data_IF_364646705364
#
_entry.id   IF_364646705364
#
_cell.length_a   1.000
_cell.length_b   1.000
_cell.length_c   1.000
_cell.angle_alpha   90.00
_cell.angle_beta   90.00
_cell.angle_gamma   90.00
#
_symmetry.space_group_name_H-M   'P 1'
#
loop_
_entity.id
_entity.type
_entity.pdbx_description
1 polymer ?
#
# COMPACT_ATOMS: atom_id res chain seq x y z
N UNK A 1 -6.57 -12.78 -7.60
CA UNK A 1 -7.31 -12.19 -7.46
C UNK A 1 -7.83 -10.72 -8.24
N UNK A 2 -7.05 -10.37 -8.42
CA UNK A 2 -6.50 -8.67 -9.52
C UNK A 2 -7.91 -9.08 -10.43
N UNK A 3 -7.85 -10.21 -11.17
CA UNK A 3 -8.98 -10.36 -11.76
C UNK A 3 -10.00 -11.95 -11.79
N UNK A 4 -9.72 -12.72 -10.67
CA UNK A 4 -10.33 -13.73 -10.32
C UNK A 4 -10.79 -13.84 -8.73
N UNK A 5 -12.01 -13.75 -8.67
CA UNK A 5 -12.89 -14.34 -7.25
C UNK A 5 -13.29 -15.21 -7.12
N UNK A 6 -13.60 -16.18 -6.37
CA UNK A 6 -14.01 -17.35 -5.83
C UNK A 6 -15.36 -17.40 -5.62
N UNK A 7 -16.22 -17.91 -6.56
CA UNK A 7 -17.94 -18.54 -7.27
C UNK A 7 -18.53 -19.39 -5.32
N UNK A 8 -18.76 -18.33 -4.56
CA UNK A 8 -19.27 -19.14 -3.29
C UNK A 8 -20.62 -20.07 -3.87
N UNK A 9 -20.81 -20.38 -5.07
CA UNK A 9 -22.39 -21.59 -5.15
C UNK A 9 -21.17 -22.47 -5.53
N UNK A 10 -20.18 -22.52 -6.43
CA UNK A 10 -19.22 -23.56 -7.07
C UNK A 10 -17.98 -23.68 -6.32
N UNK A 11 -17.84 -22.90 -5.16
CA UNK A 11 -16.05 -23.30 -4.44
C UNK A 11 -14.95 -22.60 -5.38
N UNK A 12 -15.17 -22.33 -6.89
CA UNK A 12 -14.21 -22.87 -7.51
C UNK A 12 -13.78 -21.27 -8.18
N UNK A 13 -12.49 -20.94 -8.67
CA UNK A 13 -12.01 -19.87 -8.99
C UNK A 13 -12.90 -19.16 -10.17
N UNK A 14 -13.07 -18.04 -10.44
CA UNK A 14 -14.07 -17.56 -11.68
C UNK A 14 -13.76 -15.88 -11.86
N UNK A 15 -13.47 -15.59 -12.86
CA UNK A 15 -12.96 -14.17 -14.04
C UNK A 15 -14.42 -13.23 -12.81
N UNK A 16 -14.29 -12.02 -12.14
CA UNK A 16 -14.73 -11.54 -11.63
C UNK A 16 -15.77 -10.26 -12.72
N UNK A 17 -15.64 -10.27 -14.09
CA UNK A 17 -16.58 -9.96 -15.08
C UNK A 17 -17.48 -11.06 -14.80
N UNK A 18 -17.35 -12.41 -15.11
CA UNK A 18 -18.25 -13.29 -15.38
C UNK A 18 -19.25 -13.54 -13.89
N UNK A 19 -18.77 -12.77 -12.62
CA UNK A 19 -19.32 -12.37 -11.74
C UNK A 19 -20.28 -11.60 -11.17
N UNK A 20 -20.31 -10.38 -12.39
CA UNK A 20 -20.46 -9.22 -12.71
C UNK A 20 -19.82 -8.14 -11.52
N UNK A 21 -18.65 -8.78 -11.77
CA UNK A 21 -17.81 -7.66 -10.23
C UNK A 21 -16.83 -6.95 -10.77
N UNK A 22 -16.80 -6.21 -12.27
CA UNK A 22 -16.16 -5.72 -13.12
C UNK A 22 -14.83 -6.54 -13.53
N UNK A 23 -14.33 -5.93 -14.43
CA UNK A 23 -12.62 -6.22 -15.11
C UNK A 23 -11.99 -6.65 -13.82
N UNK A 24 -11.55 -5.89 -12.78
CA UNK A 24 -10.83 -5.53 -11.94
C UNK A 24 -11.54 -5.47 -10.58
N UNK A 25 -10.88 -6.59 -10.01
CA UNK A 25 -11.17 -6.13 -8.44
C UNK A 25 -11.40 -4.72 -7.63
N UNK A 26 -12.26 -3.84 -7.37
CA UNK A 26 -12.45 -2.57 -6.46
C UNK A 26 -11.70 -2.20 -5.32
N UNK A 27 -10.42 -1.73 -5.85
CA UNK A 27 -9.86 -1.98 -4.19
C UNK A 27 -10.68 -0.97 -3.42
N UNK A 28 -11.72 -0.02 -3.57
CA UNK A 28 -12.47 0.80 -2.98
C UNK A 28 -13.19 0.41 -1.76
N UNK A 29 -13.41 -1.11 -2.10
CA UNK A 29 -14.44 -1.90 -0.83
C UNK A 29 -13.27 -2.63 0.13
N UNK A 30 -12.19 -2.12 0.48
CA UNK A 30 -11.52 -2.34 1.10
C UNK A 30 -10.92 -0.70 2.31
N UNK A 31 -11.25 0.32 1.89
CA UNK A 31 -11.18 1.49 2.35
C UNK A 31 -11.62 1.36 4.28
N UNK A 32 -13.00 0.86 4.41
CA UNK A 32 -13.77 0.47 5.66
C UNK A 32 -12.41 -0.52 6.40
N UNK A 33 -11.78 -1.41 6.33
CA UNK A 33 -11.28 -2.03 6.56
C UNK A 33 -10.12 -1.95 7.64
N UNK A 34 -9.55 -2.28 8.75
CA UNK A 34 -8.40 -2.18 9.68
C UNK A 34 -8.00 -3.13 10.09
N UNK A 35 -6.84 -3.90 10.14
CA UNK A 35 -6.42 -5.09 10.32
C UNK A 35 -5.46 -4.53 11.95
N UNK A 36 -5.90 -5.20 12.91
CA UNK A 36 -5.49 -5.05 14.18
C UNK A 36 -4.84 -6.43 14.49
N UNK A 37 -3.58 -6.34 15.01
CA UNK A 37 -2.83 -7.79 15.33
C UNK A 37 -3.35 -8.06 16.48
N UNK A 38 -3.64 -9.63 16.50
CA UNK A 38 -3.69 -10.22 17.80
C UNK A 38 -2.46 -10.16 18.85
N UNK A 39 -2.41 -10.24 19.93
CA UNK A 39 -0.68 -10.39 20.91
C UNK A 39 -0.48 -11.69 20.70
N UNK A 40 -0.71 -12.95 20.38
CA UNK A 40 -0.22 -14.18 20.01
C UNK A 40 0.07 -14.12 19.44
N UNK A 41 0.01 -13.26 17.93
CA UNK A 41 0.66 -13.33 16.52
C UNK A 41 1.96 -12.36 16.19
N UNK A 42 1.91 -11.34 17.37
CA UNK A 42 2.69 -10.39 17.62
C UNK A 42 4.37 -10.92 17.20
N UNK A 43 4.69 -12.13 17.89
CA UNK A 43 5.90 -12.57 17.91
C UNK A 43 6.27 -13.68 16.51
N UNK A 44 5.08 -13.63 15.63
CA UNK A 44 4.99 -15.04 14.66
C UNK A 44 6.11 -14.20 13.57
N UNK A 45 6.99 -14.94 12.94
CA UNK A 45 8.14 -14.92 12.23
C UNK A 45 7.61 -14.64 11.02
N UNK A 46 8.10 -13.95 10.15
CA UNK A 46 7.45 -13.63 8.50
C UNK A 46 6.23 -12.76 8.98
N UNK A 47 5.30 -12.90 10.16
CA UNK A 47 3.42 -12.09 9.85
C UNK A 47 3.47 -11.35 11.45
N UNK A 48 4.45 -10.96 12.59
CA UNK A 48 4.52 -9.98 13.37
C UNK A 48 5.27 -9.30 12.94
N UNK A 49 5.67 -8.43 14.15
CA UNK A 49 6.98 -7.58 14.31
C UNK A 49 7.72 -7.37 13.72
N UNK A 50 7.95 -6.87 12.55
CA UNK A 50 9.45 -6.57 11.81
C UNK A 50 10.40 -7.15 12.41
N UNK A 51 11.66 -7.51 11.93
CA UNK A 51 12.79 -8.02 12.63
C UNK A 51 14.07 -7.41 11.56
N UNK A 52 13.39 -6.75 10.91
CA UNK A 52 14.66 -5.66 10.16
C UNK A 52 15.51 -4.49 10.60
N UNK A 53 15.62 -3.84 9.72
CA UNK A 53 16.21 -2.41 10.18
C UNK A 53 15.36 -1.89 10.60
N UNK A 54 13.89 -1.81 10.14
CA UNK A 54 13.00 -0.96 10.25
C UNK A 54 12.85 -0.68 11.81
N UNK A 55 12.77 -1.63 12.73
CA UNK A 55 12.84 -1.28 14.19
C UNK A 55 13.57 -0.36 14.54
N UNK A 56 14.77 -0.28 14.31
CA UNK A 56 16.24 0.28 14.30
C UNK A 56 15.66 2.25 13.89
N UNK A 57 15.10 1.97 12.79
CA UNK A 57 14.65 3.14 12.19
C UNK A 57 13.57 4.18 12.49
N UNK A 58 12.67 3.33 13.02
CA UNK A 58 11.32 3.77 13.82
C UNK A 58 11.15 4.08 15.09
N UNK A 59 12.83 3.80 15.60
CA UNK A 59 12.72 3.46 17.36
C UNK A 59 12.20 4.61 18.05
N UNK A 60 12.70 5.91 17.51
CA UNK A 60 12.53 7.50 18.18
C UNK A 60 11.28 7.53 18.20
N UNK A 61 10.56 7.30 16.59
CA UNK A 61 9.30 7.94 16.26
C UNK A 61 8.08 7.22 17.03
N UNK A 62 8.75 6.03 16.85
CA UNK A 62 7.37 4.64 18.09
C UNK A 62 7.90 5.37 19.53
N UNK A 63 8.64 5.75 19.96
CA UNK A 63 8.60 5.98 21.25
C UNK A 63 8.06 7.19 21.79
N UNK A 64 8.00 7.93 20.39
CA UNK A 64 7.37 9.38 20.78
C UNK A 64 5.64 9.30 20.99
N UNK A 65 5.11 8.22 20.04
CA UNK A 65 3.91 7.88 19.79
C UNK A 65 3.45 6.95 21.10
N UNK A 66 4.34 6.38 21.83
CA UNK A 66 3.97 5.80 22.64
C UNK A 66 3.94 6.76 23.82
N UNK A 67 4.54 7.58 24.36
CA UNK A 67 4.46 8.58 25.12
C UNK A 67 3.35 9.17 25.14
N UNK A 68 2.85 9.62 23.72
CA UNK A 68 1.95 10.57 23.30
C UNK A 68 0.64 9.48 23.47
N UNK A 69 0.83 8.09 23.39
CA UNK A 69 -0.53 7.14 24.03
C UNK A 69 -0.35 7.09 25.49
N UNK A 70 -0.05 7.86 26.22
CA UNK A 70 -0.32 7.20 27.96
C UNK A 70 1.16 6.11 28.12
N UNK A 71 2.28 5.87 27.43
CA UNK A 71 3.02 4.79 27.33
C UNK A 71 2.70 3.54 27.53
N UNK A 72 1.77 3.52 25.91
CA UNK A 72 1.45 2.10 26.15
C UNK A 72 1.48 2.01 24.15
N UNK A 73 2.16 1.11 23.92
CA UNK A 73 2.30 0.27 22.79
C UNK A 73 1.15 0.39 21.78
N UNK A 74 1.16 1.72 20.93
CA UNK A 74 -0.01 1.34 19.83
C UNK A 74 -0.29 0.99 18.75
N UNK A 75 1.35 0.93 18.30
CA UNK A 75 1.83 0.91 16.61
C UNK A 75 3.06 -0.53 16.87
N UNK A 76 3.30 -0.85 16.29
CA UNK A 76 4.43 -2.47 15.86
C UNK A 76 4.11 -1.97 14.24
N UNK A 77 5.38 -1.84 13.68
CA UNK A 77 6.10 -1.95 12.62
C UNK A 77 5.83 -3.60 12.27
N UNK A 78 4.89 -3.71 11.01
CA UNK A 78 4.92 -5.03 10.52
C UNK A 78 5.48 -5.49 9.62
N UNK A 79 5.96 -6.70 9.18
CA UNK A 79 6.95 -7.14 7.98
C UNK A 79 6.01 -7.50 6.78
N UNK A 80 6.91 -6.97 6.23
CA UNK A 80 6.68 -7.17 5.12
C UNK A 80 7.70 -7.20 3.81
N UNK A 81 7.61 -8.19 2.62
CA UNK A 81 8.18 -8.27 1.64
C UNK A 81 8.80 -7.72 0.87
N UNK A 82 9.98 -7.91 0.85
CA UNK A 82 11.04 -6.78 -0.07
C UNK A 82 11.66 -6.84 -1.62
N UNK A 83 10.45 -7.46 -1.75
CA UNK A 83 10.62 -7.73 -3.40
C UNK A 83 10.21 -6.34 -4.68
N UNK A 84 10.59 -5.28 -3.97
CA UNK A 84 9.60 -4.02 -4.26
C UNK A 84 8.39 -3.21 -4.40
N UNK A 85 7.30 -4.27 -4.39
CA UNK A 85 6.02 -4.21 -3.19
C UNK A 85 5.78 -3.57 -2.43
N UNK A 86 6.87 -3.38 -1.53
CA UNK A 86 6.41 -2.93 -0.24
C UNK A 86 5.91 -2.32 0.35
N UNK A 87 5.34 -0.79 -0.67
CA UNK A 87 4.15 0.10 -0.01
C UNK A 87 3.26 -0.40 -0.14
N UNK A 88 2.40 -1.27 -0.90
CA UNK A 88 1.49 -1.28 -1.30
C UNK A 88 1.32 -3.45 -0.54
N UNK A 89 2.13 -3.90 -0.13
CA UNK A 89 2.00 -4.74 0.97
C UNK A 89 1.82 -4.52 2.10
N UNK A 90 2.21 -2.85 2.46
CA UNK A 90 2.45 -2.46 3.76
C UNK A 90 0.67 -2.22 3.95
N UNK A 91 0.41 -1.55 2.85
CA UNK A 91 -1.09 -1.16 2.61
C UNK A 91 -2.27 -2.34 2.94
N UNK A 92 -1.98 -3.69 1.77
CA UNK A 92 -2.71 -5.11 2.18
C UNK A 92 -2.64 -5.41 3.74
N UNK A 93 -1.50 -5.42 4.26
CA UNK A 93 -1.35 -5.67 5.23
C UNK A 93 -1.99 -4.85 6.58
N UNK A 94 -1.96 -3.73 6.82
CA UNK A 94 -3.15 -2.33 7.37
C UNK A 94 -4.06 -2.62 7.26
N UNK A 95 -4.76 -2.97 5.85
CA UNK A 95 -6.27 -3.36 5.64
C UNK A 95 -6.25 -4.53 6.12
N UNK A 96 -5.99 -5.63 5.54
CA UNK A 96 -6.39 -7.21 5.99
C UNK A 96 -5.64 -8.33 6.43
N UNK A 97 -4.15 -7.60 7.04
CA UNK A 97 -3.52 -8.60 7.48
C UNK A 97 -2.30 -9.09 6.73
N UNK A 98 -3.14 -9.31 5.13
CA UNK A 98 -1.79 -10.24 4.32
C UNK A 98 -1.91 -9.51 3.42
N UNK A 99 -0.45 -9.45 2.94
CA UNK A 99 -0.31 -9.18 1.37
C UNK A 99 -0.98 -9.21 0.16
N UNK A 100 -1.66 -9.99 0.43
CA UNK A 100 -2.80 -10.52 -0.85
C UNK A 100 -3.15 -9.55 -1.92
N UNK A 101 -3.21 -8.35 -1.43
CA UNK A 101 -4.16 -7.43 -2.71
C UNK A 101 -2.98 -6.72 -3.34
N UNK A 102 -1.65 -6.56 -3.11
CA UNK A 102 -0.35 -6.15 -3.68
C UNK A 102 -0.55 -5.63 -5.12
N UNK A 103 -1.05 -6.44 -5.82
CA UNK A 103 -1.22 -6.56 -7.44
C UNK A 103 -2.74 -5.71 -7.45
N UNK A 104 -3.64 -6.52 -6.92
CA UNK A 104 -5.07 -5.45 -7.33
C UNK A 104 -5.03 -3.66 -6.95
N UNK A 105 -3.93 -3.45 -5.98
CA UNK A 105 -3.65 -2.04 -5.49
C UNK A 105 -2.89 -1.18 -6.42
N UNK A 106 -1.53 -1.80 -7.07
CA UNK A 106 -1.05 -1.77 -8.04
C UNK A 106 -2.19 -1.17 -9.71
N UNK A 107 -2.89 -1.95 -9.74
CA UNK A 107 -3.65 -2.07 -10.88
C UNK A 107 -4.85 -0.71 -11.04
N UNK A 108 -5.27 -0.99 -9.84
CA UNK A 108 -6.27 0.24 -9.63
C UNK A 108 -5.42 1.48 -9.48
N UNK A 109 -4.66 1.30 -8.93
CA UNK A 109 -4.00 2.74 -8.77
C UNK A 109 -3.27 3.52 -9.99
N UNK A 110 -2.55 2.48 -11.22
CA UNK A 110 -2.36 2.68 -12.61
C UNK A 110 -3.87 3.25 -13.11
N UNK A 111 -5.08 2.41 -12.69
CA UNK A 111 -6.43 2.51 -13.57
C UNK A 111 -6.86 4.44 -13.12
N UNK A 112 -6.50 4.51 -11.50
CA UNK A 112 -7.11 5.91 -11.02
C UNK A 112 -5.93 7.10 -11.66
N UNK A 113 -4.46 7.07 -11.72
CA UNK A 113 -4.59 7.84 -12.52
C UNK A 113 -4.41 8.28 -14.14
N UNK A 114 -4.53 7.46 -14.50
CA UNK A 114 -4.97 7.21 -16.10
C UNK A 114 -6.04 7.97 -16.14
N UNK A 115 -7.15 7.71 -15.20
CA UNK A 115 -8.48 8.24 -15.03
C UNK A 115 -8.57 9.65 -14.62
N UNK A 116 -7.44 10.30 -13.71
CA UNK A 116 -8.11 11.66 -13.35
C UNK A 116 -6.62 12.17 -13.71
N UNK A 117 -5.96 12.02 -15.07
CA UNK A 117 -4.47 12.64 -15.04
C UNK A 117 -4.50 14.21 -14.97
N UNK A 118 -5.39 14.19 -15.77
CA UNK A 118 -5.54 16.15 -15.58
C UNK A 118 -5.28 16.81 -14.27
N UNK A 119 -6.42 16.29 -13.70
CA UNK A 119 -6.51 17.04 -12.10
C UNK A 119 -5.18 16.60 -11.01
N UNK A 120 -4.67 15.49 -11.33
CA UNK A 120 -3.20 15.09 -10.74
C UNK A 120 -2.16 16.49 -11.38
N UNK A 121 -2.12 16.29 -12.45
CA UNK A 121 -1.40 17.18 -13.28
C UNK A 121 -1.61 19.19 -12.43
N UNK A 122 -2.80 19.12 -12.35
CA UNK A 122 -3.14 20.43 -12.35
C UNK A 122 -2.77 20.79 -10.70
N UNK A 123 -3.09 19.61 -9.63
CA UNK A 123 -2.82 19.68 -8.57
C UNK A 123 -1.41 19.95 -7.68
N UNK A 124 -0.89 19.18 -8.87
CA UNK A 124 0.58 18.65 -8.28
C UNK A 124 1.40 19.07 -9.54
N UNK A 125 0.99 20.54 -10.50
CA UNK A 125 2.19 21.18 -11.65
C UNK A 125 3.40 21.48 -10.62
N UNK A 126 3.50 22.64 -9.59
CA UNK A 126 4.43 22.92 -8.71
C UNK A 126 5.39 21.71 -8.13
N UNK A 127 5.06 20.66 -8.43
CA UNK A 127 5.67 19.53 -7.50
C UNK A 127 6.75 18.51 -8.45
N UNK A 128 5.67 18.25 -9.54
CA UNK A 128 5.92 17.18 -10.55
C UNK A 128 5.96 17.58 -11.70
N UNK A 129 7.04 17.40 -12.48
CA UNK A 129 7.18 18.16 -14.09
C UNK A 129 6.14 17.34 -15.00
N UNK A 130 5.27 17.77 -15.74
CA UNK A 130 3.97 17.03 -17.09
C UNK A 130 4.76 16.14 -17.36
N UNK A 131 5.74 16.11 -18.08
CA UNK A 131 6.81 14.60 -18.23
C UNK A 131 7.08 13.01 -17.71
N UNK A 132 7.41 13.56 -16.22
CA UNK A 132 7.33 12.32 -15.23
C UNK A 132 6.07 11.74 -15.01
N UNK A 133 4.88 12.26 -15.33
CA UNK A 133 3.27 11.15 -15.54
C UNK A 133 3.71 10.19 -16.09
N UNK A 134 3.92 9.75 -17.49
CA UNK A 134 4.44 8.33 -17.85
C UNK A 134 4.99 7.58 -16.68
N UNK A 135 6.12 8.50 -16.83
CA UNK A 135 7.07 7.08 -15.81
C UNK A 135 5.77 6.68 -14.30
N UNK A 136 5.39 8.11 -13.71
CA UNK A 136 4.72 7.57 -12.51
C UNK A 136 3.43 6.44 -12.78
N UNK A 137 2.96 6.35 -14.16
CA UNK A 137 1.65 5.52 -14.44
C UNK A 137 2.48 4.38 -14.33
N UNK A 138 3.84 4.53 -15.18
CA UNK A 138 4.25 3.33 -15.40
C UNK A 138 4.86 2.38 -14.23
N UNK A 139 5.32 2.87 -13.46
CA UNK A 139 6.12 2.24 -11.88
C UNK A 139 4.84 1.68 -10.90
N UNK A 140 3.64 1.97 -11.49
CA UNK A 140 2.57 1.46 -10.98
C UNK A 140 2.00 -0.01 -11.55
N UNK A 141 2.54 -0.60 -12.67
CA UNK A 141 2.42 -1.70 -13.26
C UNK A 141 3.05 -2.66 -12.40
N UNK A 142 2.54 -3.27 -12.06
CA UNK A 142 3.02 -4.69 -11.43
C UNK A 142 4.13 -5.48 -11.76
N UNK A 143 4.29 -5.30 -13.22
CA UNK A 143 5.45 -6.19 -13.70
C UNK A 143 6.64 -4.27 -14.07
N UNK A 144 6.46 -3.77 -13.54
CA UNK A 144 7.54 -2.57 -13.72
C UNK A 144 9.16 -2.93 -13.08
N UNK A 145 9.90 -3.08 -14.15
CA UNK A 145 11.25 -3.12 -14.11
C UNK A 145 11.87 -1.95 -13.42
N UNK A 146 12.76 -1.36 -12.78
CA UNK A 146 13.29 -0.40 -13.06
C UNK A 146 14.30 -0.38 -13.95
N UNK A 147 14.90 1.16 -14.50
CA UNK A 147 16.01 0.91 -14.73
C UNK A 147 16.97 0.43 -14.27
N UNK A 148 18.49 0.21 -14.88
CA UNK A 148 19.57 0.00 -14.29
C UNK A 148 20.03 1.20 -13.00
N UNK A 149 20.18 0.71 -11.81
CA UNK A 149 20.72 1.35 -11.16
C UNK A 149 19.71 2.44 -10.11
N UNK A 150 18.32 2.15 -10.67
CA UNK A 150 17.41 3.04 -9.60
C UNK A 150 16.30 1.90 -8.88
N UNK A 151 16.70 2.26 -7.69
CA UNK A 151 15.48 1.48 -6.54
C UNK A 151 14.30 1.32 -7.37
N UNK A 152 13.20 -0.23 -7.12
CA UNK A 152 12.60 -0.63 -7.17
C UNK A 152 11.64 0.41 -6.21
N UNK A 153 10.41 1.41 -6.29
CA UNK A 153 9.71 1.96 -5.24
C UNK A 153 8.76 2.28 -6.08
N UNK A 154 7.54 2.79 -4.81
CA UNK A 154 6.72 3.98 -5.72
C UNK A 154 6.98 4.96 -4.79
N UNK A 155 7.15 5.87 -5.64
CA UNK A 155 6.83 7.71 -4.76
C UNK A 155 5.85 8.43 -3.84
N UNK A 156 5.83 9.17 -2.88
CA UNK A 156 5.14 9.85 -2.13
C UNK A 156 3.69 10.15 -3.42
N UNK A 157 3.89 10.46 -4.43
CA UNK A 157 2.65 10.66 -5.26
C UNK A 157 2.03 9.32 -4.93
N UNK A 158 2.39 7.97 -4.87
CA UNK A 158 1.32 7.06 -5.48
C UNK A 158 0.81 6.69 -4.08
N UNK A 159 1.27 7.35 -3.02
CA UNK A 159 0.67 7.02 -1.49
C UNK A 159 -0.84 7.95 -2.05
N UNK A 160 -0.29 8.71 -2.14
CA UNK A 160 -1.66 10.00 -2.38
C UNK A 160 -2.50 9.51 -3.14
N UNK A 161 -2.38 8.45 -4.41
CA UNK A 161 -2.98 8.11 -5.61
C UNK A 161 -4.03 6.77 -4.51
N UNK A 162 -3.05 6.27 -4.16
CA UNK A 162 -3.72 4.86 -2.83
C UNK A 162 -4.81 5.25 -1.88
N UNK A 163 -4.41 6.53 -1.33
CA UNK A 163 -5.43 6.98 -0.51
C UNK A 163 -6.59 7.20 -1.15
N UNK A 164 -6.73 8.23 -2.58
CA UNK A 164 -7.85 8.32 -3.42
C UNK A 164 -8.86 6.45 -3.92
N UNK A 165 -7.80 5.56 -4.32
CA UNK A 165 -8.27 4.44 -4.69
C UNK A 165 -8.83 3.68 -3.33
N UNK A 166 -8.37 3.73 -2.41
CA UNK A 166 -8.86 3.05 -0.72
C UNK A 166 -10.10 4.30 -0.64
N UNK A 167 -10.69 5.52 -0.97
CA UNK A 167 -11.31 6.74 -0.33
C UNK A 167 -11.03 6.62 1.50
N UNK A 168 -9.61 6.69 1.67
CA UNK A 168 -9.14 6.84 2.65
C UNK A 168 -7.77 7.26 3.32
N UNK A 169 -7.63 7.81 4.04
CA UNK A 169 -6.39 8.53 4.39
C UNK A 169 -5.26 7.49 5.09
N UNK A 170 -4.32 7.95 4.48
CA UNK A 170 -3.07 6.92 4.76
C UNK A 170 -1.50 8.23 5.41
N UNK A 171 -1.73 7.65 6.75
CA UNK A 171 -0.90 8.19 7.36
C UNK A 171 0.82 7.80 7.25
N UNK A 172 1.80 8.42 6.70
CA UNK A 172 2.91 7.60 6.86
C UNK A 172 3.74 8.91 7.86
N UNK A 173 4.72 7.47 8.63
CA UNK A 173 5.43 7.88 10.03
C UNK A 173 6.69 7.24 9.19
N UNK A 174 7.57 8.76 9.69
CA UNK A 174 8.69 8.13 9.24
C UNK A 174 10.09 8.82 10.36
N UNK A 175 11.17 8.20 10.25
CA UNK A 175 11.99 8.59 10.91
C UNK A 175 12.15 9.44 11.99
N UNK A 176 12.32 10.66 13.09
CA UNK A 176 12.18 11.42 13.85
C UNK A 176 13.44 12.62 12.93
N UNK A 177 14.47 11.77 12.67
CA UNK A 177 15.32 12.48 11.69
C UNK A 177 14.66 12.97 10.43
N UNK A 178 14.36 12.14 9.74
CA UNK A 178 13.52 12.41 8.53
C UNK A 178 12.25 13.37 8.79
N UNK A 179 11.70 13.26 9.24
CA UNK A 179 10.28 14.54 9.53
C UNK A 179 10.52 15.63 10.32
N UNK A 180 12.24 15.89 10.62
CA UNK A 180 12.39 17.17 10.48
C UNK A 180 13.73 18.13 9.82
#
# INVERSE_FOLDING_TARGET
LTRYGMDKQTGKARLLRDMNQGEMFDCSLLGDRAFLIEPDHVSTMGYGKDRSGSLIYLHDTLEEVKKANGSRECLIPVHVDGDGHCLVHAVSRALVGRELFWHALRENLKQNFKQNLDRYKSLFQDFIDAAEWEDIINECDPLFIPPEGVPLGLRNIHIFGLANVLHRPIILLDSLSGMR
#
